data_IF_654008246265
#
_entry.id   IF_654008246265
#
_cell.length_a   1.000
_cell.length_b   1.000
_cell.length_c   1.000
_cell.angle_alpha   90.00
_cell.angle_beta   90.00
_cell.angle_gamma   90.00
#
_symmetry.space_group_name_H-M   'P 1'
#
loop_
_entity.id
_entity.type
_entity.pdbx_description
1 polymer ?
#
# COMPACT_ATOMS: atom_id res chain seq x y z
N UNK A 1 12.48 -14.83 -21.43
CA UNK A 1 12.85 -13.67 -19.79
C UNK A 1 11.42 -14.36 -19.27
N UNK A 2 11.52 -15.06 -18.15
CA UNK A 2 10.62 -14.89 -17.23
C UNK A 2 10.17 -14.10 -16.68
N UNK A 3 8.43 -13.41 -17.06
CA UNK A 3 7.15 -12.28 -16.62
C UNK A 3 7.60 -12.21 -15.51
N UNK A 4 8.23 -12.57 -14.33
CA UNK A 4 8.34 -12.24 -13.25
C UNK A 4 9.76 -10.92 -13.16
N UNK A 5 10.59 -11.09 -13.83
CA UNK A 5 11.57 -10.03 -14.30
C UNK A 5 11.03 -8.44 -14.64
N UNK A 6 9.65 -8.45 -14.65
CA UNK A 6 9.53 -7.26 -15.12
C UNK A 6 8.46 -6.40 -14.08
N UNK A 7 7.86 -6.64 -12.76
CA UNK A 7 7.38 -6.51 -12.03
C UNK A 7 8.08 -5.37 -10.94
N UNK A 8 8.12 -4.38 -11.08
CA UNK A 8 8.38 -3.21 -10.27
C UNK A 8 8.06 -3.78 -8.14
N UNK A 9 7.43 -4.30 -8.27
CA UNK A 9 7.42 -5.23 -6.62
C UNK A 9 6.94 -6.53 -6.40
N UNK A 10 7.33 -7.47 -5.52
CA UNK A 10 7.00 -8.77 -4.96
C UNK A 10 7.39 -8.81 -3.80
N UNK A 11 6.01 -9.01 -2.81
CA UNK A 11 5.63 -8.86 -1.71
C UNK A 11 6.54 -10.10 -1.04
N UNK A 12 7.54 -9.66 -0.09
CA UNK A 12 8.10 -10.79 0.55
C UNK A 12 7.81 -11.02 1.60
N UNK A 13 7.06 -11.02 2.28
CA UNK A 13 6.36 -10.90 3.59
C UNK A 13 7.52 -10.43 4.59
N UNK A 14 8.51 -9.75 4.16
CA UNK A 14 9.45 -9.19 5.34
C UNK A 14 9.51 -9.28 6.51
N UNK A 15 8.13 -7.84 6.41
CA UNK A 15 7.25 -7.38 7.96
C UNK A 15 7.64 -5.95 7.99
N UNK A 16 8.72 -5.24 6.90
CA UNK A 16 9.66 -3.81 7.13
C UNK A 16 8.06 -2.77 7.11
N UNK A 17 7.22 -3.22 6.11
CA UNK A 17 6.18 -2.32 6.10
C UNK A 17 4.86 -2.70 7.48
N UNK A 18 5.53 -3.56 8.62
CA UNK A 18 4.29 -3.45 9.35
C UNK A 18 4.82 -2.62 10.85
N UNK A 19 6.14 -2.25 10.51
CA UNK A 19 6.82 -1.06 11.60
C UNK A 19 6.43 -0.08 11.88
N UNK A 20 6.06 0.79 12.45
CA UNK A 20 6.01 1.72 12.79
C UNK A 20 4.51 2.24 12.93
N UNK A 21 3.81 3.74 14.04
CA UNK A 21 2.85 3.80 14.26
C UNK A 21 1.97 4.59 13.49
N UNK A 22 0.47 4.41 13.71
CA UNK A 22 -0.22 5.00 12.72
C UNK A 22 -0.64 5.41 11.77
N UNK A 23 0.02 4.96 10.72
CA UNK A 23 0.29 4.87 9.33
C UNK A 23 -0.84 3.73 8.65
N UNK A 24 -1.69 2.42 9.46
CA UNK A 24 -2.58 1.76 8.74
C UNK A 24 -3.78 2.04 9.41
N UNK A 25 -4.36 3.27 8.57
CA UNK A 25 -5.97 3.83 8.32
C UNK A 25 -6.28 2.41 7.84
N UNK A 26 -7.95 2.18 8.72
CA UNK A 26 -9.09 1.36 8.36
C UNK A 26 -10.46 2.66 7.46
N UNK A 27 -10.20 2.43 6.37
CA UNK A 27 -11.39 3.11 5.86
C UNK A 27 -12.58 1.86 5.94
N UNK A 28 -13.67 2.40 5.54
CA UNK A 28 -15.53 1.50 5.81
C UNK A 28 -15.06 0.29 5.27
N UNK A 29 -14.33 0.51 3.59
CA UNK A 29 -14.42 -1.28 2.78
C UNK A 29 -13.30 -1.73 3.42
N UNK A 30 -12.11 -1.41 4.25
CA UNK A 30 -11.21 -2.23 4.75
C UNK A 30 -11.66 -2.79 6.12
N UNK A 31 -12.74 -1.59 7.14
CA UNK A 31 -13.35 -2.69 8.25
C UNK A 31 -13.90 -3.53 7.60
N UNK A 32 -15.17 -3.91 6.86
CA UNK A 32 -15.99 -5.03 6.65
C UNK A 32 -15.10 -5.91 5.85
N UNK A 33 -14.04 -5.53 5.20
CA UNK A 33 -13.24 -6.80 4.64
C UNK A 33 -12.42 -7.65 5.88
N UNK A 34 -12.04 -6.87 6.50
CA UNK A 34 -11.12 -7.56 7.57
C UNK A 34 -11.94 -8.31 8.96
N UNK A 35 -13.06 -7.22 9.32
CA UNK A 35 -14.01 -7.99 10.10
C UNK A 35 -14.68 -9.73 9.37
N UNK A 36 -15.24 -9.18 8.56
CA UNK A 36 -15.09 -10.70 7.61
C UNK A 36 -14.52 -11.60 7.55
N UNK A 37 -13.19 -11.44 7.96
CA UNK A 37 -12.00 -12.24 7.63
C UNK A 37 -11.89 -13.06 9.24
N UNK A 38 -12.18 -11.86 9.93
CA UNK A 38 -11.72 -12.57 11.34
C UNK A 38 -12.51 -13.08 11.83
N UNK A 39 -14.14 -13.61 11.55
CA UNK A 39 -15.48 -13.30 12.07
C UNK A 39 -15.67 -12.47 13.15
N UNK A 40 -15.60 -11.15 13.26
CA UNK A 40 -15.60 -10.19 13.86
C UNK A 40 -16.95 -9.09 13.31
N UNK A 41 -17.31 -8.54 14.73
CA UNK A 41 -18.20 -6.98 14.11
C UNK A 41 -17.36 -5.63 14.35
N UNK A 42 -17.58 -5.06 13.28
CA UNK A 42 -16.77 -3.82 13.72
C UNK A 42 -16.63 -3.39 15.02
N UNK A 43 -17.49 -3.44 16.25
CA UNK A 43 -17.09 -3.05 17.03
C UNK A 43 -16.33 -3.51 18.16
N UNK A 44 -16.12 -5.15 18.08
CA UNK A 44 -14.75 -5.66 18.41
C UNK A 44 -13.51 -5.64 17.95
N UNK A 45 -13.92 -5.64 16.62
CA UNK A 45 -12.63 -4.67 15.67
C UNK A 45 -11.79 -3.61 16.40
N UNK A 46 -12.79 -3.23 16.54
CA UNK A 46 -12.55 -1.77 17.21
C UNK A 46 -11.71 -1.41 18.65
N UNK A 47 -12.13 -2.18 19.59
CA UNK A 47 -11.53 -2.29 20.46
C UNK A 47 -10.73 -3.32 20.79
N UNK A 48 -10.42 -4.14 19.89
CA UNK A 48 -9.02 -5.67 19.99
C UNK A 48 -8.17 -5.14 19.39
N UNK A 49 -8.74 -4.70 18.31
CA UNK A 49 -7.23 -3.87 16.91
C UNK A 49 -6.83 -2.70 16.44
N UNK A 50 -8.03 -1.78 17.18
CA UNK A 50 -8.16 -0.30 16.44
C UNK A 50 -7.72 0.69 17.32
N UNK A 51 -7.61 2.04 17.30
CA UNK A 51 -7.08 3.16 17.37
C UNK A 51 -7.65 4.22 17.18
N UNK A 52 -8.51 5.25 17.26
CA UNK A 52 -8.80 6.39 16.80
C UNK A 52 -7.74 7.49 17.20
N UNK A 53 -7.17 7.87 15.67
CA UNK A 53 -6.35 9.34 15.74
C UNK A 53 -7.02 10.02 14.73
N UNK A 54 -7.05 11.58 14.78
CA UNK A 54 -7.44 12.23 13.69
C UNK A 54 -8.42 12.02 13.35
N UNK A 55 -9.79 11.58 14.20
CA UNK A 55 -10.73 11.49 13.66
C UNK A 55 -10.93 10.16 12.61
N UNK A 56 -9.80 9.23 12.32
CA UNK A 56 -9.87 7.99 11.57
C UNK A 56 -9.75 6.77 12.51
N UNK A 57 -10.31 5.67 11.93
CA UNK A 57 -9.73 4.80 12.84
C UNK A 57 -8.39 3.72 12.03
N UNK A 58 -7.54 3.44 12.84
CA UNK A 58 -6.11 2.85 12.45
C UNK A 58 -5.88 1.62 13.57
N UNK A 59 -5.22 0.98 12.71
CA UNK A 59 -4.69 -0.32 13.33
C UNK A 59 -3.78 -0.24 14.18
N UNK A 60 -3.76 -0.56 15.62
CA UNK A 60 -2.85 -0.32 16.54
C UNK A 60 -1.45 -0.94 16.25
N UNK A 61 -0.50 -1.11 17.21
CA UNK A 61 0.52 -1.76 17.14
C UNK A 61 1.04 -1.75 18.72
N UNK A 62 1.90 -3.55 18.73
CA UNK A 62 2.33 -3.83 19.68
C UNK A 62 3.80 -3.11 20.46
N UNK A 63 4.18 -3.33 21.74
CA UNK A 63 5.22 -2.55 22.26
C UNK A 63 6.61 -2.65 21.39
N UNK A 64 6.64 -3.27 20.55
CA UNK A 64 7.86 -3.38 19.80
C UNK A 64 7.60 -2.24 18.25
N UNK A 65 6.12 -1.24 18.43
CA UNK A 65 5.94 -0.98 16.90
C UNK A 65 5.32 -1.48 15.89
N UNK A 66 5.15 -2.93 16.27
CA UNK A 66 5.23 -3.31 15.31
C UNK A 66 3.61 -3.31 15.09
N UNK A 67 2.51 -3.75 13.83
CA UNK A 67 1.46 -4.00 13.45
C UNK A 67 0.58 -5.18 14.45
N UNK A 68 -0.32 -4.91 15.04
CA UNK A 68 -0.41 -6.37 16.42
C UNK A 68 -1.04 -7.75 15.16
N UNK A 69 -1.60 -7.38 13.69
CA UNK A 69 -1.39 -8.05 12.72
C UNK A 69 -0.12 -8.98 12.23
N UNK A 70 0.85 -8.66 12.82
CA UNK A 70 2.86 -9.15 12.10
C UNK A 70 2.77 -9.96 13.43
N UNK A 71 3.34 -11.33 12.73
CA UNK A 71 3.82 -12.39 13.57
C UNK A 71 4.74 -12.53 13.09
N UNK A 72 5.84 -12.87 13.86
CA UNK A 72 7.40 -12.65 13.53
C UNK A 72 7.53 -14.06 13.12
N UNK A 73 8.49 -14.31 11.97
CA UNK A 73 8.96 -15.14 11.45
C UNK A 73 7.47 -16.05 10.28
N UNK A 74 6.17 -15.32 10.53
CA UNK A 74 4.87 -15.92 9.77
C UNK A 74 4.63 -14.59 8.82
N UNK A 75 4.83 -13.55 9.05
CA UNK A 75 4.52 -12.39 7.92
C UNK A 75 2.87 -11.83 8.72
N UNK A 76 1.92 -11.72 7.91
CA UNK A 76 1.18 -10.73 8.12
C UNK A 76 0.24 -11.64 8.40
N UNK A 77 -0.71 -11.95 9.61
CA UNK A 77 -1.77 -13.01 9.62
C UNK A 77 -3.17 -12.47 8.51
N UNK A 78 -3.54 -11.18 8.47
CA UNK A 78 -4.17 -10.77 7.91
C UNK A 78 -3.80 -10.71 6.34
N UNK A 79 -2.84 -10.85 5.51
CA UNK A 79 -2.61 -10.59 4.28
C UNK A 79 -3.86 -10.85 3.71
N UNK A 80 -4.48 -11.55 3.51
CA UNK A 80 -5.81 -12.02 2.39
C UNK A 80 -6.37 -10.55 2.57
N UNK A 81 -6.60 -9.94 3.61
CA UNK A 81 -7.82 -9.14 4.45
C UNK A 81 -7.01 -7.73 4.23
N UNK A 82 -6.08 -7.32 3.65
CA UNK A 82 -4.82 -6.49 4.06
C UNK A 82 -6.09 -5.09 3.88
N UNK A 83 -5.88 -4.04 4.96
CA UNK A 83 -6.53 -2.48 4.36
C UNK A 83 -6.47 -2.09 3.16
N UNK A 84 -6.41 -1.20 2.27
CA UNK A 84 -6.42 -0.99 1.44
C UNK A 84 -4.90 0.05 1.10
N UNK A 85 -4.58 0.83 2.38
CA UNK A 85 -2.88 1.41 2.73
C UNK A 85 -2.18 0.16 2.63
N UNK A 86 -2.37 -1.26 3.37
CA UNK A 86 -1.28 -2.42 3.05
C UNK A 86 -1.50 -2.95 1.84
N UNK A 87 -2.23 -2.71 1.31
CA UNK A 87 -1.85 -3.87 -0.14
C UNK A 87 -1.21 -2.72 -1.27
N UNK A 88 -1.52 -1.27 -0.77
CA UNK A 88 -0.79 -0.12 -2.14
C UNK A 88 0.44 0.08 -1.66
N UNK A 89 1.23 -0.26 -0.13
CA UNK A 89 2.61 -0.60 -0.72
C UNK A 89 3.01 -1.16 -1.49
N UNK A 90 3.89 -0.40 -2.29
CA UNK A 90 5.07 0.38 -2.11
C UNK A 90 4.14 1.83 -2.64
N UNK A 91 3.58 1.78 -3.38
CA UNK A 91 3.27 2.66 -4.11
C UNK A 91 2.08 3.73 -4.01
N UNK A 92 2.54 4.16 -2.63
CA UNK A 92 2.31 5.14 -2.32
C UNK A 92 2.46 6.49 -2.76
N UNK A 93 1.84 8.07 -3.18
CA UNK A 93 1.78 8.69 -3.78
C UNK A 93 3.04 9.25 -3.87
N UNK A 94 3.48 9.33 -2.44
CA UNK A 94 5.27 9.80 -2.43
C UNK A 94 6.13 9.13 -3.36
N UNK A 95 6.36 7.98 -3.21
CA UNK A 95 7.01 6.89 -4.05
C UNK A 95 7.37 6.85 -5.58
N UNK A 96 5.78 7.54 -6.02
CA UNK A 96 5.34 7.66 -7.34
C UNK A 96 5.68 9.25 -7.74
N UNK A 97 5.58 9.95 -6.75
CA UNK A 97 5.87 11.11 -7.43
C UNK A 97 7.57 11.61 -7.17
N UNK A 98 8.38 11.60 -6.66
CA UNK A 98 9.61 11.68 -5.83
C UNK A 98 10.94 10.29 -5.52
N UNK A 99 11.06 10.36 -6.95
CA UNK A 99 12.75 9.82 -6.70
C UNK A 99 13.50 9.30 -5.72
N UNK A 100 13.73 10.48 -4.83
CA UNK A 100 14.22 10.14 -3.48
C UNK A 100 13.04 9.47 -2.25
N UNK A 101 11.83 9.72 -2.39
CA UNK A 101 11.05 9.08 -1.83
C UNK A 101 11.15 7.52 -1.77
N UNK A 102 11.07 7.06 -3.55
CA UNK A 102 11.43 5.42 -3.84
C UNK A 102 12.71 4.91 -3.54
N UNK A 103 13.54 6.01 -3.16
CA UNK A 103 15.18 5.03 -3.04
C UNK A 103 15.09 4.83 -1.81
N UNK A 104 14.28 5.47 -0.82
CA UNK A 104 14.74 5.48 0.49
C UNK A 104 13.46 4.24 1.17
N UNK A 105 12.48 4.17 -0.12
CA UNK A 105 11.42 3.06 -0.05
C UNK A 105 12.30 1.69 -0.10
N UNK A 106 12.87 1.86 -1.22
CA UNK A 106 13.70 0.45 -1.87
C UNK A 106 14.71 0.35 -0.76
N UNK A 107 15.68 0.93 -0.04
CA UNK A 107 16.44 0.61 1.62
C UNK A 107 15.82 -0.16 2.75
N UNK A 108 14.41 0.33 2.20
CA UNK A 108 13.25 -0.52 3.19
C UNK A 108 12.81 -1.27 2.98
N UNK A 109 12.85 -1.87 1.60
CA UNK A 109 11.54 -3.04 1.15
C UNK A 109 12.52 -4.05 0.23
N UNK A 110 12.73 -4.82 0.68
CA UNK A 110 13.25 -6.18 -0.25
C UNK A 110 12.55 -6.62 -1.35
N UNK A 111 11.29 -6.54 -2.05
CA UNK A 111 10.17 -6.31 -2.42
C UNK A 111 10.25 -5.62 -3.76
N UNK A 112 11.03 -4.38 -3.46
CA UNK A 112 10.78 -3.24 -4.45
C UNK A 112 12.25 -4.09 -5.32
N UNK A 113 12.00 -4.20 -6.41
CA UNK A 113 12.79 -4.09 -7.62
C UNK A 113 14.07 -3.17 -7.77
N UNK A 114 15.26 -3.58 -7.18
CA UNK A 114 16.17 -3.04 -6.89
C UNK A 114 16.85 -1.91 -8.37
N UNK A 115 16.80 -2.32 -9.42
CA UNK A 115 17.20 -1.82 -10.70
C UNK A 115 16.28 -0.99 -11.21
N UNK A 116 14.81 -0.75 -10.63
CA UNK A 116 13.61 0.02 -11.25
C UNK A 116 14.40 1.33 -11.42
N UNK A 117 13.32 2.19 -12.90
CA UNK A 117 13.38 3.57 -12.73
C UNK A 117 12.19 3.92 -11.71
N UNK A 118 12.34 5.39 -11.77
CA UNK A 118 11.20 5.41 -10.73
C UNK A 118 10.20 5.99 -11.82
N UNK A 119 10.09 6.57 -13.33
CA UNK A 119 9.26 6.08 -14.12
C UNK A 119 8.94 4.85 -14.18
N UNK A 120 9.77 3.73 -14.66
CA UNK A 120 8.89 2.07 -14.99
C UNK A 120 7.73 2.09 -13.19
N UNK A 121 8.39 2.68 -11.96
CA UNK A 121 7.79 1.94 -10.91
C UNK A 121 6.77 2.85 -10.64
N UNK A 122 6.76 4.52 -11.15
CA UNK A 122 5.39 4.97 -11.18
C UNK A 122 4.21 4.75 -12.07
N UNK A 123 4.71 4.12 -13.47
CA UNK A 123 4.14 3.46 -14.32
C UNK A 123 2.93 2.36 -13.66
N UNK A 124 3.88 1.53 -13.19
CA UNK A 124 3.33 -0.04 -13.08
C UNK A 124 2.42 0.58 -11.52
N UNK A 125 3.25 1.14 -11.12
CA UNK A 125 2.12 1.94 -9.51
C UNK A 125 0.83 2.63 -9.73
N UNK A 126 0.54 3.07 -11.02
CA UNK A 126 -0.87 3.97 -10.54
C UNK A 126 -1.62 2.83 -11.39
N UNK A 127 -1.02 1.85 -12.29
CA UNK A 127 -1.62 0.56 -13.00
C UNK A 127 -2.59 0.15 -12.00
N UNK A 128 -1.52 -0.26 -10.87
CA UNK A 128 -2.08 -1.16 -10.22
C UNK A 128 -3.07 -0.59 -9.03
N UNK A 129 -2.55 0.52 -8.85
CA UNK A 129 -3.57 1.07 -7.69
C UNK A 129 -5.02 1.15 -8.70
N UNK A 130 -5.32 1.67 -9.60
CA UNK A 130 -6.50 2.11 -10.73
C UNK A 130 -7.02 0.26 -10.85
N UNK A 131 -6.28 -0.78 -11.19
CA UNK A 131 -6.74 -2.22 -11.08
C UNK A 131 -7.29 -3.05 -10.33
N UNK A 132 -7.10 -1.94 -8.87
CA UNK A 132 -7.26 -2.86 -7.56
C UNK A 132 -8.08 -2.01 -6.81
N UNK A 133 -8.75 -0.81 -7.42
CA UNK A 133 -9.58 0.33 -6.90
C UNK A 133 -9.14 0.90 -5.99
N UNK A 134 -7.87 1.11 -5.79
CA UNK A 134 -6.93 1.59 -4.17
C UNK A 134 -7.15 3.06 -4.24
N UNK A 135 -6.73 3.69 -5.48
CA UNK A 135 -7.53 5.60 -5.31
C UNK A 135 -8.46 5.64 -4.46
N UNK A 136 -7.99 6.24 -3.12
CA UNK A 136 -8.90 7.11 -2.31
C UNK A 136 -9.04 8.24 -3.10
N UNK A 137 -10.54 8.36 -2.71
CA UNK A 137 -10.93 9.71 -2.68
C UNK A 137 -12.10 10.94 -1.61
N UNK A 138 -11.95 10.49 -0.17
CA UNK A 138 -12.65 10.98 1.33
C UNK A 138 -11.32 11.06 1.67
N UNK A 139 -10.58 12.15 1.68
CA UNK A 139 -9.70 12.59 2.85
C UNK A 139 -10.04 12.49 4.45
N UNK A 140 -10.71 12.18 4.84
CA UNK A 140 -11.29 12.15 6.03
C UNK A 140 -11.68 10.92 6.22
N UNK A 141 -11.81 9.48 5.68
CA UNK A 141 -12.35 8.79 5.87
C UNK A 141 -10.65 7.19 5.50
N UNK A 142 -10.00 7.70 4.37
CA UNK A 142 -9.09 7.27 3.60
C UNK A 142 -8.08 7.96 3.45
N UNK A 143 -6.86 6.53 3.55
CA UNK A 143 -5.47 7.16 3.93
C UNK A 143 -4.69 7.61 2.34
N UNK A 144 -3.87 9.05 3.10
CA UNK A 144 -3.56 10.19 2.30
C UNK A 144 -2.62 10.00 1.09
N UNK A 145 -2.03 9.17 1.66
CA UNK A 145 -0.81 8.20 0.96
C UNK A 145 -1.76 7.50 -0.70
N UNK A 146 -2.70 7.97 -0.37
CA UNK A 146 -3.62 7.28 -1.31
C UNK A 146 -4.26 8.07 -2.34
N UNK A 147 -4.65 9.22 -1.83
CA UNK A 147 -5.12 10.31 -3.01
C UNK A 147 -4.09 10.74 -3.98
N UNK A 148 -4.71 10.27 -5.03
CA UNK A 148 -3.79 11.39 -6.48
C UNK A 148 -4.80 11.47 -7.39
N UNK A 149 -4.36 12.95 -7.61
CA UNK A 149 -5.58 13.48 -8.79
C UNK A 149 -5.42 12.33 -9.93
N UNK A 150 -6.59 12.59 -11.11
CA UNK A 150 -6.91 12.09 -11.97
C UNK A 150 -5.64 12.48 -12.84
N UNK A 151 -5.40 13.73 -13.08
CA UNK A 151 -4.36 14.53 -13.77
C UNK A 151 -2.52 14.05 -13.56
N UNK A 152 -2.62 14.06 -11.88
CA UNK A 152 -1.75 13.67 -11.74
C UNK A 152 -1.14 12.01 -11.91
N UNK A 153 -2.20 11.11 -11.62
CA UNK A 153 -2.35 9.90 -12.14
C UNK A 153 -1.68 9.42 -13.87
N UNK A 154 -2.55 10.45 -14.70
CA UNK A 154 -2.35 10.58 -15.80
C UNK A 154 -1.10 10.95 -16.16
N UNK A 155 -0.37 12.09 -15.82
CA UNK A 155 1.06 12.06 -16.08
C UNK A 155 1.92 10.73 -15.67
N UNK A 156 2.15 10.46 -14.84
CA UNK A 156 2.40 9.56 -14.14
C UNK A 156 2.88 8.11 -14.93
N UNK A 157 0.99 7.59 -15.33
CA UNK A 157 1.69 6.68 -16.46
C UNK A 157 2.01 6.89 -17.36
N UNK A 158 2.31 7.94 -18.43
CA UNK A 158 2.39 8.48 -19.83
C UNK A 158 4.19 8.25 -19.37
N UNK A 159 4.82 8.52 -18.19
CA UNK A 159 6.03 8.65 -18.31
C UNK A 159 6.97 7.26 -18.48
N UNK A 160 6.29 6.05 -18.79
CA UNK A 160 6.59 4.78 -18.97
C UNK A 160 7.75 4.42 -20.22
N UNK A 161 8.98 4.92 -20.21
CA UNK A 161 9.39 4.02 -21.54
C UNK A 161 9.05 2.86 -22.26
N UNK A 162 8.26 2.17 -21.66
CA UNK A 162 7.78 0.88 -22.33
C UNK A 162 6.53 0.98 -22.69
N UNK A 163 5.94 2.38 -23.23
CA UNK A 163 5.12 2.39 -23.88
C UNK A 163 4.67 2.13 -25.45
N UNK A 164 4.54 1.09 -25.92
CA UNK A 164 4.78 0.30 -27.14
C UNK A 164 5.01 1.61 -28.07
N UNK A 165 5.84 1.97 -28.64
CA UNK A 165 6.38 2.58 -29.71
C UNK A 165 5.27 2.64 -31.36
N UNK A 166 4.28 2.99 -31.27
CA UNK A 166 3.44 3.16 -32.35
C UNK A 166 2.35 1.81 -32.96
N UNK A 167 0.96 2.19 -32.52
CA UNK A 167 -0.23 1.21 -33.97
C UNK A 167 -0.20 2.19 -34.40
N UNK A 168 -0.13 2.50 -35.44
CA UNK A 168 -0.31 3.09 -37.42
C UNK A 168 -1.00 4.46 -36.60
#
# INVERSE_FOLDING_TARGET
>A
MSIKDEEAFDCKMCGHCCLGKGGIVVGPKDLARICAHLGLTPQEFEVAYGERRCGKLMIRTDSDNYCIFFEKDKGCSVHVAKPDICRAWPFFRGNLIDSDSLTMAKDFCPGIRSNVTHAEFAAQGVRYLREQGLLARDRNAEARALIIDDDEAARLAQDCPLSPAGTR
#
